data_IF_850037675616
#
_entry.id   IF_850037675616
#
_cell.length_a   1.000
_cell.length_b   1.000
_cell.length_c   1.000
_cell.angle_alpha   90.00
_cell.angle_beta   90.00
_cell.angle_gamma   90.00
#
_symmetry.space_group_name_H-M   'P 1'
#
loop_
_entity.id
_entity.type
_entity.pdbx_description
1 polymer ?
#
# COMPACT_ATOMS: atom_id res chain seq x y z
N UNK A 1 -12.62 8.23 -7.47
CA UNK A 1 -12.37 7.50 -6.38
C UNK A 1 -11.03 8.38 -5.86
N UNK A 2 -10.82 7.66 -4.49
CA UNK A 2 -9.92 9.09 -3.73
C UNK A 2 -8.44 8.93 -4.27
N UNK A 3 -8.00 8.40 -5.07
CA UNK A 3 -7.07 8.59 -5.77
C UNK A 3 -7.43 9.85 -6.37
N UNK A 4 -8.43 10.14 -7.08
CA UNK A 4 -8.24 11.40 -8.09
C UNK A 4 -8.40 12.64 -7.43
N UNK A 5 -8.61 12.39 -5.99
CA UNK A 5 -8.82 13.57 -4.98
C UNK A 5 -7.75 13.73 -4.48
N UNK A 6 -6.56 13.32 -4.49
CA UNK A 6 -5.30 13.47 -4.37
C UNK A 6 -4.87 14.57 -5.11
N UNK A 7 -5.12 14.43 -6.53
CA UNK A 7 -4.42 15.29 -7.57
C UNK A 7 -5.16 17.04 -7.29
N UNK A 8 -6.08 17.22 -6.08
CA UNK A 8 -6.50 18.76 -5.81
C UNK A 8 -6.62 18.96 -4.29
N UNK A 9 -5.71 18.39 -3.55
CA UNK A 9 -4.83 18.25 -2.17
C UNK A 9 -4.12 19.73 -2.03
N UNK A 10 -4.11 20.65 -0.89
CA UNK A 10 -3.66 21.84 -0.99
C UNK A 10 -1.60 21.53 -0.91
N UNK A 11 -1.53 20.01 -0.58
CA UNK A 11 -0.23 19.17 -0.62
C UNK A 11 -0.60 18.15 -2.01
N UNK A 12 0.21 17.77 -2.59
CA UNK A 12 0.16 16.72 -3.76
C UNK A 12 0.99 15.63 -2.70
N UNK A 13 1.89 15.23 -2.17
CA UNK A 13 2.68 14.51 -1.65
C UNK A 13 2.01 14.00 -0.09
N UNK A 14 1.49 14.61 0.44
CA UNK A 14 0.50 14.42 1.51
C UNK A 14 -0.06 13.88 1.08
N UNK A 15 -1.18 14.35 0.32
CA UNK A 15 -2.44 13.35 -0.37
C UNK A 15 -2.13 11.47 -0.94
N UNK A 16 -1.05 11.89 -1.89
CA UNK A 16 -0.34 11.16 -2.46
C UNK A 16 -0.04 9.72 -1.07
N UNK A 17 0.78 10.12 -0.42
CA UNK A 17 1.22 9.16 0.87
C UNK A 17 -0.05 8.53 1.76
N UNK A 18 -1.26 9.20 1.82
CA UNK A 18 -2.47 8.98 2.66
C UNK A 18 -3.07 7.87 1.53
N UNK A 19 -2.91 8.18 0.73
CA UNK A 19 -3.91 7.15 -0.55
C UNK A 19 -3.12 5.87 -0.96
N UNK A 20 -1.93 5.91 -0.74
CA UNK A 20 -1.10 4.62 -0.92
C UNK A 20 -1.24 3.88 -0.06
N UNK A 21 -1.27 4.25 1.36
CA UNK A 21 -1.47 3.23 2.32
C UNK A 21 -2.43 2.82 2.52
N UNK A 22 -4.03 2.97 2.09
CA UNK A 22 -5.03 1.78 2.25
C UNK A 22 -4.94 1.03 0.75
N UNK A 23 -4.30 1.65 -0.14
CA UNK A 23 -3.90 1.01 -1.63
C UNK A 23 -2.88 -0.05 -1.10
N UNK A 24 -1.72 -0.28 -0.42
CA UNK A 24 -0.75 -1.02 -0.06
C UNK A 24 -1.79 -2.38 0.63
N UNK A 25 -2.73 -1.79 1.27
CA UNK A 25 -3.34 -2.84 2.36
C UNK A 25 -4.11 -3.28 1.98
N UNK A 26 -4.87 -3.16 1.04
CA UNK A 26 -5.89 -3.70 -0.15
C UNK A 26 -5.04 -4.82 -1.14
N UNK A 27 -3.44 -4.28 -1.68
CA UNK A 27 -2.73 -5.13 -2.16
C UNK A 27 -2.29 -6.79 -1.53
N UNK A 28 -2.02 -6.22 -0.14
CA UNK A 28 -1.64 -7.06 0.94
C UNK A 28 -2.63 -7.80 1.36
N UNK A 29 -3.81 -7.62 1.31
CA UNK A 29 -5.24 -8.30 1.57
C UNK A 29 -5.12 -9.26 0.18
N UNK A 30 -5.26 -9.09 -0.82
CA UNK A 30 -5.62 -9.52 -2.63
C UNK A 30 -4.36 -10.92 -1.95
N UNK A 31 -2.84 -10.79 -1.96
CA UNK A 31 -1.92 -11.31 -1.24
C UNK A 31 -1.90 -12.39 -0.45
N UNK A 32 -2.39 -12.15 0.74
CA UNK A 32 -2.80 -12.92 1.42
C UNK A 32 -4.31 -14.02 1.49
N UNK A 33 -5.10 -13.40 0.21
CA UNK A 33 -5.93 -14.16 -0.39
C UNK A 33 -5.27 -15.52 -1.14
N UNK A 34 -4.17 -15.11 -2.17
CA UNK A 34 -3.80 -15.81 -2.85
C UNK A 34 -2.85 -16.80 -2.38
N UNK A 35 -2.27 -16.57 -1.55
CA UNK A 35 -1.42 -17.20 -0.10
C UNK A 35 -2.35 -18.56 0.51
N UNK A 36 -3.65 -17.89 1.10
CA UNK A 36 -4.55 -19.51 1.66
C UNK A 36 -5.34 -20.23 0.24
N UNK A 37 -5.54 -19.40 -0.79
CA UNK A 37 -6.62 -20.53 -1.64
C UNK A 37 -5.89 -20.55 -3.25
N UNK A 38 -4.78 -19.52 -3.42
CA UNK A 38 -3.88 -20.10 -4.40
C UNK A 38 -3.27 -21.16 -4.91
N UNK A 39 -2.74 -21.68 -5.91
CA UNK A 39 -2.02 -23.35 -6.21
C UNK A 39 -1.06 -22.94 -6.95
N UNK A 40 -0.91 -22.06 -7.70
CA UNK A 40 0.43 -21.71 -8.63
C UNK A 40 1.27 -21.15 -7.45
N UNK A 41 2.40 -21.71 -8.01
CA UNK A 41 3.75 -21.25 -6.95
C UNK A 41 4.40 -20.26 -6.95
N UNK A 42 4.48 -19.84 -8.13
CA UNK A 42 5.14 -18.66 -8.86
C UNK A 42 4.44 -17.34 -8.29
N UNK A 43 3.19 -17.54 -8.81
CA UNK A 43 2.05 -16.13 -7.86
C UNK A 43 2.18 -16.27 -6.67
N UNK A 44 2.24 -17.32 -5.50
CA UNK A 44 2.42 -17.38 -4.02
C UNK A 44 3.68 -16.88 -3.84
N UNK A 45 4.76 -17.06 -4.37
CA UNK A 45 5.96 -16.32 -4.39
C UNK A 45 6.03 -14.92 -4.61
N UNK A 46 5.54 -14.65 -5.41
CA UNK A 46 5.37 -12.95 -5.62
C UNK A 46 3.94 -12.26 -4.10
N UNK A 47 3.25 -13.12 -4.39
CA UNK A 47 2.49 -12.80 -2.62
C UNK A 47 3.63 -12.48 -1.99
N UNK A 48 4.39 -12.98 -1.50
CA UNK A 48 5.24 -12.97 -0.36
C UNK A 48 5.90 -12.01 -0.60
N UNK A 49 6.83 -11.34 -1.58
CA UNK A 49 7.43 -10.59 -2.39
C UNK A 49 6.52 -9.20 -2.21
N UNK A 50 5.40 -9.35 -2.49
CA UNK A 50 4.10 -8.13 -1.86
C UNK A 50 3.83 -7.93 -0.64
N UNK A 51 3.47 -8.51 0.01
CA UNK A 51 3.25 -8.74 1.93
C UNK A 51 4.47 -7.91 2.00
N UNK A 52 5.99 -8.25 1.86
CA UNK A 52 7.25 -8.13 3.04
C UNK A 52 7.39 -6.66 2.50
N UNK A 53 7.21 -6.28 0.89
CA UNK A 53 7.36 -4.89 0.53
C UNK A 53 6.67 -3.58 1.29
N UNK A 54 5.47 -3.89 0.85
CA UNK A 54 4.79 -3.21 0.89
C UNK A 54 3.96 -2.47 2.53
N UNK A 55 4.12 -4.01 3.26
CA UNK A 55 4.08 -3.35 4.59
C UNK A 55 5.54 -2.64 5.13
N UNK A 56 6.90 -2.69 4.54
CA UNK A 56 7.64 -1.87 5.18
C UNK A 56 7.30 -0.55 4.28
N UNK A 57 6.75 -0.28 2.99
CA UNK A 57 6.31 1.02 2.65
C UNK A 57 5.59 1.47 3.49
N UNK A 58 4.69 0.94 3.70
CA UNK A 58 2.95 1.24 4.85
C UNK A 58 4.18 1.85 6.25
N UNK A 59 5.08 1.20 6.70
CA UNK A 59 5.10 1.33 7.69
C UNK A 59 6.46 2.94 7.73
N UNK A 60 7.05 2.92 6.07
CA UNK A 60 7.73 4.42 6.22
C UNK A 60 6.73 5.20 5.83
N UNK A 61 5.68 5.15 5.06
CA UNK A 61 4.59 6.33 4.83
C UNK A 61 4.32 6.86 5.65
N UNK A 62 3.62 6.04 7.18
CA UNK A 62 2.97 6.38 8.43
C UNK A 62 4.33 7.00 9.14
N UNK A 63 5.88 6.87 9.01
CA UNK A 63 6.56 7.84 9.56
C UNK A 63 6.95 8.69 8.93
N UNK A 64 6.89 9.27 7.54
CA UNK A 64 6.91 10.11 7.23
C UNK A 64 5.56 10.88 7.14
N UNK A 65 4.65 10.82 7.41
CA UNK A 65 3.28 11.82 7.67
C UNK A 65 3.70 12.04 9.24
N UNK A 66 4.09 11.28 10.14
CA UNK A 66 4.15 12.02 11.31
C UNK A 66 4.77 13.27 11.31
N UNK A 67 6.23 13.69 10.39
CA UNK A 67 7.00 14.24 10.20
C UNK A 67 6.48 15.49 9.36
N UNK A 68 5.86 15.25 8.64
CA UNK A 68 5.18 16.37 7.44
C UNK A 68 3.83 16.82 7.20
N UNK A 69 2.98 16.20 7.34
CA UNK A 69 1.91 16.59 7.86
C UNK A 69 1.09 16.89 9.29
N UNK A 70 1.12 18.19 9.60
CA UNK A 70 0.63 19.09 10.74
C UNK A 70 -0.60 19.47 10.53
#
# INVERSE_FOLDING_TARGET
GPMMQAIQAEDPDIAFVQSMIPHHQGAIDMARAVLQFGKDDQVRDWANQIITAQQAEIASMQEWLKQHAK
#
